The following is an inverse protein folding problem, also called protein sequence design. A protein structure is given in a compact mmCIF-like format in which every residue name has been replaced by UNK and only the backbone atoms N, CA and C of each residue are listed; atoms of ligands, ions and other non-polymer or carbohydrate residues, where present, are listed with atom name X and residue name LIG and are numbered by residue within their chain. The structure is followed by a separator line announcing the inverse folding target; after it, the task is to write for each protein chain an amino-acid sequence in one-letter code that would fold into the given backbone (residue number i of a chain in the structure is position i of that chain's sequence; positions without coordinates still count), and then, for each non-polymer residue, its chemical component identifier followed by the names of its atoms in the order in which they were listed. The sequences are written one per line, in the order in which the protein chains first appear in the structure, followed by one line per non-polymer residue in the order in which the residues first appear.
data_IF_450584289473
#
_entry.id   IF_450584289473
#
_cell.length_a   1.000
_cell.length_b   1.000
_cell.length_c   1.000
_cell.angle_alpha   90.00
_cell.angle_beta   90.00
_cell.angle_gamma   90.00
#
_symmetry.space_group_name_H-M   'P 1'
#
loop_
_entity.id
_entity.type
_entity.pdbx_description
1 polymer ?
#
# COMPACT_ATOMS: atom_id res chain seq x y z
N UNK A 1 11.34 -0.22 -6.07
CA UNK A 1 10.84 -1.69 -5.20
C UNK A 1 9.66 -1.86 -5.77
N UNK A 2 8.79 -1.49 -6.56
CA UNK A 2 7.27 -1.98 -6.33
C UNK A 2 7.23 -2.39 -8.30
N UNK A 3 7.55 -4.12 -8.04
CA UNK A 3 7.17 -5.25 -8.72
C UNK A 3 6.00 -5.49 -7.74
N UNK A 4 5.19 -6.73 -7.98
CA UNK A 4 4.24 -7.13 -7.80
C UNK A 4 4.63 -7.96 -6.34
N UNK A 5 5.83 -8.24 -6.14
CA UNK A 5 6.33 -9.02 -4.95
C UNK A 5 6.61 -8.12 -3.93
N UNK A 6 7.22 -6.85 -4.28
CA UNK A 6 7.05 -5.76 -3.20
C UNK A 6 5.91 -5.47 -2.18
N UNK A 7 4.67 -5.51 -2.91
CA UNK A 7 3.45 -5.02 -2.81
C UNK A 7 3.24 -6.24 -2.34
N UNK A 8 2.95 -7.62 -2.90
CA UNK A 8 2.87 -9.11 -1.83
C UNK A 8 3.27 -8.66 -0.21
N UNK A 9 4.65 -8.34 -0.34
CA UNK A 9 5.27 -8.03 1.01
C UNK A 9 5.34 -7.70 1.84
N UNK A 10 5.17 -5.98 1.68
CA UNK A 10 4.35 -5.06 2.53
C UNK A 10 2.83 -5.16 2.61
N UNK A 11 1.62 -5.94 2.12
CA UNK A 11 0.45 -6.16 2.40
C UNK A 11 0.90 -7.35 2.88
N UNK A 12 1.87 -8.44 3.36
CA UNK A 12 1.99 -9.87 4.01
C UNK A 12 2.43 -9.27 5.61
N UNK A 13 2.87 -7.97 5.37
CA UNK A 13 3.43 -7.41 7.10
C UNK A 13 2.53 -6.63 7.09
N UNK A 14 1.45 -6.04 6.65
CA UNK A 14 0.03 -5.23 6.91
C UNK A 14 -0.94 -6.38 7.62
N UNK A 15 -0.57 -7.66 7.02
CA UNK A 15 -1.72 -8.23 7.26
C UNK A 15 -0.91 -9.11 9.06
N UNK A 16 -0.16 -9.28 9.22
CA UNK A 16 0.37 -9.96 9.87
C UNK A 16 0.51 -8.95 11.26
N UNK A 17 0.53 -7.61 10.94
CA UNK A 17 0.65 -6.98 12.20
C UNK A 17 -1.04 -6.04 12.30
N UNK A 18 -1.72 -6.94 11.70
CA UNK A 18 -3.18 -6.00 11.87
C UNK A 18 -3.62 -4.56 11.56
N UNK A 19 -2.64 -4.14 10.81
CA UNK A 19 -3.08 -2.73 10.09
C UNK A 19 -4.65 -2.40 9.97
N UNK A 20 -4.95 -1.58 10.00
CA UNK A 20 -6.32 -0.94 9.57
C UNK A 20 -6.54 -0.65 7.85
N UNK A 21 -7.69 -0.21 7.19
CA UNK A 21 -7.46 0.28 5.96
C UNK A 21 -7.21 1.49 5.94
N UNK A 22 -7.36 2.12 7.40
CA UNK A 22 -6.95 3.84 7.31
C UNK A 22 -5.86 4.10 7.38
N UNK A 23 -5.01 3.05 8.17
CA UNK A 23 -3.32 2.79 8.49
C UNK A 23 -3.00 2.73 7.47
N UNK A 24 -3.12 1.58 6.44
CA UNK A 24 -2.79 1.45 4.63
C UNK A 24 -3.01 2.14 4.35
N UNK A 25 -3.79 3.02 4.31
CA UNK A 25 -4.63 4.25 3.24
C UNK A 25 -3.27 5.15 3.59
N UNK A 26 -2.29 5.39 4.44
CA UNK A 26 -1.51 6.32 4.38
C UNK A 26 -0.21 5.89 5.10
N UNK A 27 0.55 4.33 5.28
CA UNK A 27 1.71 3.94 5.43
C UNK A 27 2.84 4.45 4.21
N UNK A 28 3.96 4.75 5.12
CA UNK A 28 4.71 5.86 4.09
C UNK A 28 5.52 4.06 3.43
N UNK A 29 5.13 4.83 2.38
CA UNK A 29 6.09 3.82 1.10
C UNK A 29 6.96 5.03 0.41
N UNK A 30 8.24 3.81 0.00
CA UNK A 30 9.15 4.63 -0.90
C UNK A 30 8.80 5.10 -2.02
N UNK A 31 9.54 6.27 -2.84
CA UNK A 31 8.47 6.57 -3.45
C UNK A 31 10.06 7.11 -4.41
N UNK A 32 10.11 6.65 -5.87
CA UNK A 32 11.22 7.28 -7.16
C UNK A 32 10.63 7.04 -7.94
N UNK A 33 10.34 8.23 -9.19
CA UNK A 33 10.11 8.47 -10.27
C UNK A 33 10.41 6.93 -11.36
N UNK A 34 11.53 5.73 -10.98
CA UNK A 34 11.67 4.90 -12.13
C UNK A 34 11.49 3.41 -11.37
N UNK A 35 10.96 3.63 -10.27
CA UNK A 35 10.80 2.60 -9.33
C UNK A 35 9.09 2.68 -8.44
N UNK A 36 8.18 3.30 -8.53
CA UNK A 36 6.99 3.51 -8.09
C UNK A 36 6.22 5.17 -8.34
N UNK A 37 4.99 5.12 -8.46
CA UNK A 37 4.43 6.25 -8.55
C UNK A 37 4.62 6.99 -6.84
N UNK A 38 4.02 8.33 -7.32
CA UNK A 38 3.56 9.18 -5.39
C UNK A 38 2.45 8.78 -4.63
N UNK A 39 1.68 8.16 -5.28
CA UNK A 39 0.68 6.90 -4.49
C UNK A 39 1.19 5.60 -5.13
N UNK A 40 1.48 4.72 -4.37
CA UNK A 40 1.71 3.29 -4.93
C UNK A 40 0.39 2.71 -5.38
N UNK A 41 0.00 1.82 -5.53
CA UNK A 41 -1.14 0.78 -5.88
C UNK A 41 -1.85 0.32 -4.50
N UNK A 42 -0.71 0.25 -3.40
CA UNK A 42 -1.72 -0.55 -2.27
C UNK A 42 -2.03 0.97 -1.26
N UNK A 43 -1.74 2.23 -1.91
CA UNK A 43 -2.49 3.16 -0.94
C UNK A 43 -4.37 3.56 -2.00
N UNK A 44 -4.23 3.39 -3.57
CA UNK A 44 -5.08 3.34 -4.23
C UNK A 44 -6.01 2.23 -4.18
N UNK A 45 -6.03 1.29 -3.65
CA UNK A 45 -6.80 0.21 -3.34
C UNK A 45 -7.07 0.13 -2.23
N UNK A 46 -6.28 1.08 -0.93
CA UNK A 46 -6.51 1.14 0.08
C UNK A 46 -7.83 2.25 0.30
N UNK A 47 -7.88 3.39 -0.58
CA UNK A 47 -9.01 4.55 -0.58
C UNK A 47 -9.99 3.88 -1.43
N UNK A 48 -9.98 3.44 -2.15
CA UNK A 48 -10.99 2.93 -2.95
C UNK A 48 -12.03 1.98 -2.19
N UNK A 49 -11.15 1.20 -0.96
CA UNK A 49 -11.90 0.40 -0.03
C UNK A 49 -12.90 1.54 0.78
N UNK A 50 -12.02 2.26 1.23
CA UNK A 50 -12.59 2.99 2.62
C UNK A 50 -13.81 3.98 1.64
N UNK A 51 -14.02 3.72 0.58
CA UNK A 51 -15.19 4.30 -0.28
C UNK A 51 -16.74 3.17 -0.18
N UNK A 52 -16.24 1.85 0.51
CA UNK A 52 -17.33 1.11 0.11
C UNK A 52 -17.69 0.38 1.15
N UNK A 53 -16.44 0.92 2.43
CA UNK A 53 -17.12 0.33 3.61
C UNK A 53 -17.53 1.49 4.39
#
# INVERSE_FOLDING_TARGET
MAGAVGRINALSVALWSGLSIDEIGYIDLAYAPPFSAAWDIIHNAAQALRRII
#
